data_IF_486251777017
#
_entry.id   IF_486251777017
#
_cell.length_a   1.000
_cell.length_b   1.000
_cell.length_c   1.000
_cell.angle_alpha   90.00
_cell.angle_beta   90.00
_cell.angle_gamma   90.00
#
_symmetry.space_group_name_H-M   'P 1'
#
loop_
_entity.id
_entity.type
_entity.pdbx_description
1 polymer ?
#
# COMPACT_ATOMS: atom_id res chain seq x y z
N UNK A 1 5.74 -10.42 0.01
CA UNK A 1 4.64 -9.60 0.03
C UNK A 1 5.54 -8.12 0.21
N UNK A 2 5.05 -6.84 -0.54
CA UNK A 2 5.72 -5.87 -1.03
C UNK A 2 4.66 -4.57 -0.37
N UNK A 3 4.76 -3.44 -0.03
CA UNK A 3 4.49 -2.63 0.13
C UNK A 3 5.45 -1.14 0.13
N UNK A 4 4.67 -0.04 -0.76
CA UNK A 4 5.25 1.11 -0.52
C UNK A 4 4.20 2.09 -0.17
N UNK A 5 4.79 2.60 1.10
CA UNK A 5 4.07 3.62 1.79
C UNK A 5 4.71 5.06 1.31
N UNK A 6 3.33 5.80 1.22
CA UNK A 6 3.98 7.62 1.09
C UNK A 6 3.12 7.93 1.93
N UNK A 7 3.22 8.99 2.82
CA UNK A 7 2.58 10.01 3.69
C UNK A 7 2.22 11.01 2.45
N UNK A 8 0.96 11.08 2.66
CA UNK A 8 0.51 12.29 1.75
C UNK A 8 -0.44 13.08 2.35
N UNK A 9 -0.96 14.55 1.96
CA UNK A 9 -1.97 15.23 2.07
C UNK A 9 -3.56 14.92 1.10
N UNK A 10 -3.46 14.33 0.07
CA UNK A 10 -4.35 13.90 -0.59
C UNK A 10 -3.89 12.47 -1.60
N UNK A 11 -4.45 11.74 -1.87
CA UNK A 11 -4.23 11.10 -2.96
C UNK A 11 -5.52 10.67 -3.63
N UNK A 12 -5.97 10.07 -4.86
CA UNK A 12 -6.71 9.70 -5.81
C UNK A 12 -6.68 8.68 -7.14
N UNK A 13 -7.32 7.97 -6.92
CA UNK A 13 -7.17 7.05 -8.51
C UNK A 13 -8.33 7.12 -9.42
N UNK A 14 -7.84 7.50 -10.60
CA UNK A 14 -9.08 7.32 -11.86
C UNK A 14 -8.67 5.93 -12.27
N UNK A 15 -9.62 5.90 -13.17
CA UNK A 15 -10.37 4.79 -14.27
C UNK A 15 -10.99 5.29 -15.19
N UNK A 16 -10.57 5.19 -16.35
CA UNK A 16 -11.49 5.72 -17.76
C UNK A 16 -12.37 7.34 -17.47
N UNK A 17 -11.10 8.25 -16.76
CA UNK A 17 -11.77 9.29 -16.28
C UNK A 17 -13.09 9.43 -14.95
N UNK A 18 -13.09 8.43 -14.02
CA UNK A 18 -13.74 8.51 -12.74
C UNK A 18 -13.13 8.35 -11.81
N UNK A 19 -13.40 8.61 -10.72
CA UNK A 19 -12.72 8.57 -9.57
C UNK A 19 -13.18 7.48 -8.95
N UNK A 20 -12.32 6.22 -8.70
CA UNK A 20 -12.87 4.88 -7.78
C UNK A 20 -12.36 5.05 -6.31
N UNK A 21 -11.57 6.03 -5.96
CA UNK A 21 -10.67 5.82 -4.50
C UNK A 21 -10.52 7.30 -4.24
N UNK A 22 -10.26 7.80 -3.42
CA UNK A 22 -9.66 9.54 -2.56
C UNK A 22 -9.90 9.32 -0.90
N UNK A 23 -8.31 10.18 -0.65
CA UNK A 23 -8.20 10.44 0.55
C UNK A 23 -8.31 11.15 0.50
N UNK A 24 -8.38 12.18 1.76
CA UNK A 24 -7.20 13.21 2.32
C UNK A 24 -5.81 12.62 2.92
N UNK A 25 -5.88 13.30 4.15
CA UNK A 25 -4.19 12.84 4.58
C UNK A 25 -4.76 11.57 4.81
N UNK A 26 -3.52 11.00 4.95
CA UNK A 26 -2.85 9.25 5.19
C UNK A 26 -2.34 8.80 4.44
N UNK A 27 -2.24 7.76 4.01
CA UNK A 27 -0.93 6.84 2.96
C UNK A 27 -1.84 6.36 1.94
N UNK A 28 -0.80 6.67 0.76
CA UNK A 28 -1.18 6.14 -0.35
C UNK A 28 -0.64 5.16 -0.56
N UNK A 29 -0.91 3.74 -0.30
CA UNK A 29 -0.22 2.16 -0.27
C UNK A 29 0.05 1.98 -2.08
N UNK A 30 0.86 1.55 -2.77
CA UNK A 30 1.14 0.66 -3.71
C UNK A 30 1.51 -0.92 -3.05
N UNK A 31 0.83 -2.05 -3.55
CA UNK A 31 0.65 -3.03 -2.94
C UNK A 31 0.95 -4.44 -3.88
N UNK A 32 2.04 -5.10 -3.45
CA UNK A 32 2.20 -5.85 -4.54
C UNK A 32 2.64 -7.62 -3.59
N UNK A 33 1.62 -8.60 -4.20
CA UNK A 33 1.90 -9.95 -3.60
C UNK A 33 2.83 -10.67 -4.89
N UNK A 34 3.69 -11.72 -4.31
CA UNK A 34 4.76 -12.81 -4.35
C UNK A 34 3.77 -13.65 -4.93
N UNK A 35 4.58 -14.50 -5.32
CA UNK A 35 3.80 -16.31 -5.62
C UNK A 35 3.90 -17.27 -3.95
N UNK A 36 4.44 -16.76 -3.43
CA UNK A 36 3.98 -17.45 -1.98
C UNK A 36 3.79 -16.88 -0.76
N UNK A 37 3.36 -15.68 -1.51
CA UNK A 37 2.55 -15.08 -0.10
C UNK A 37 1.14 -15.49 0.37
N UNK A 38 0.89 -15.36 1.53
CA UNK A 38 -0.16 -15.76 2.30
C UNK A 38 -1.02 -14.41 2.93
N UNK A 39 -2.23 -14.60 3.61
CA UNK A 39 -3.15 -14.02 4.51
C UNK A 39 -2.11 -13.75 5.47
N UNK A 40 -1.16 -14.55 6.05
CA UNK A 40 -0.35 -14.19 7.29
C UNK A 40 0.20 -12.75 7.11
N UNK A 41 0.82 -13.27 6.63
CA UNK A 41 1.89 -11.68 5.37
C UNK A 41 0.61 -10.57 5.24
N UNK A 42 -0.46 -10.73 4.84
CA UNK A 42 -1.39 -8.88 5.23
C UNK A 42 -1.66 -8.82 6.50
N UNK A 43 -1.59 -9.38 7.27
CA UNK A 43 -2.19 -9.09 8.22
C UNK A 43 -0.75 -8.91 9.66
N UNK A 44 0.28 -9.27 8.60
CA UNK A 44 1.50 -8.73 9.27
C UNK A 44 2.11 -7.33 9.39
N UNK A 45 1.98 -7.07 8.14
CA UNK A 45 1.89 -5.76 6.82
C UNK A 45 0.88 -4.77 7.61
N UNK A 46 -0.14 -5.18 7.36
CA UNK A 46 -1.39 -4.28 7.92
C UNK A 46 -1.41 -4.02 9.57
N UNK A 47 -0.64 -4.79 10.36
CA UNK A 47 -0.60 -4.14 11.55
C UNK A 47 0.41 -3.67 11.74
N UNK A 48 1.54 -3.89 10.93
CA UNK A 48 2.64 -2.65 10.93
C UNK A 48 2.69 -1.47 10.46
N UNK A 49 1.97 -1.31 9.50
CA UNK A 49 1.30 -0.10 8.60
C UNK A 49 0.28 0.50 9.83
N UNK A 50 -0.45 0.44 10.30
CA UNK A 50 -1.56 0.98 11.28
C UNK A 50 -0.46 1.37 12.29
N UNK A 51 0.62 0.86 12.91
CA UNK A 51 1.70 1.47 14.27
C UNK A 51 2.64 2.45 13.39
N UNK A 52 2.45 2.66 11.96
CA UNK A 52 4.05 3.60 11.53
C UNK A 52 3.83 4.74 12.05
N UNK A 53 5.05 4.91 13.48
CA UNK A 53 4.86 6.74 13.64
C UNK A 53 5.21 7.63 13.17
N UNK A 54 4.94 7.83 11.22
CA UNK A 54 5.53 8.95 10.65
C UNK A 54 4.64 10.04 10.44
N UNK A 55 3.41 10.29 10.99
CA UNK A 55 2.81 11.61 11.07
C UNK A 55 3.43 12.48 12.37
N UNK A 56 3.98 13.75 11.84
CA UNK A 56 4.24 14.74 12.80
C UNK A 56 3.37 15.48 14.11
N UNK A 57 4.05 15.49 14.84
CA UNK A 57 3.26 15.77 16.34
C UNK A 57 3.49 17.31 16.50
N UNK A 58 2.55 17.78 17.43
CA UNK A 58 2.76 19.29 17.77
C UNK A 58 4.30 19.52 18.20
N UNK A 59 5.79 19.02 17.85
CA UNK A 59 6.44 19.34 18.25
C UNK A 59 7.41 19.60 16.82
N UNK A 60 6.33 19.03 15.65
CA UNK A 60 7.13 18.48 14.43
C UNK A 60 8.33 17.24 14.42
N UNK A 61 7.94 16.83 15.11
CA UNK A 61 8.48 15.48 15.54
C UNK A 61 7.99 14.31 14.87
N UNK A 62 8.38 13.51 14.00
CA UNK A 62 7.93 12.10 13.40
C UNK A 62 7.54 11.06 14.43
N UNK A 63 6.12 11.04 14.94
CA UNK A 63 6.16 10.50 15.99
C UNK A 63 3.94 9.76 15.96
N UNK A 64 3.49 10.32 15.43
CA UNK A 64 1.92 9.94 15.35
C UNK A 64 1.95 8.46 14.11
N UNK A 65 1.10 8.41 14.71
CA UNK A 65 0.39 6.38 13.81
C UNK A 65 -0.56 7.25 12.75
N UNK A 66 -1.04 6.55 11.85
CA UNK A 66 -2.57 6.98 10.87
C UNK A 66 -3.44 7.55 11.79
N UNK A 67 -3.46 6.39 13.06
CA UNK A 67 -4.95 6.24 14.15
C UNK A 67 -4.56 7.93 14.90
N UNK A 68 -3.87 8.30 14.92
CA UNK A 68 -3.47 9.21 15.71
C UNK A 68 -3.70 10.13 15.20
N UNK A 69 -3.52 10.75 13.89
CA UNK A 69 -4.29 11.34 13.40
C UNK A 69 -5.42 11.28 12.45
N UNK A 70 -6.15 10.34 12.79
CA UNK A 70 -7.24 10.06 11.65
C UNK A 70 -7.53 9.70 10.29
N UNK A 71 -6.08 9.41 9.65
CA UNK A 71 -5.58 9.06 8.13
C UNK A 71 -6.98 7.85 8.00
N UNK A 72 -6.65 8.86 6.52
CA UNK A 72 -7.42 7.57 5.94
C UNK A 72 -6.43 6.59 4.80
N UNK A 73 -6.47 5.13 4.39
CA UNK A 73 -5.65 4.52 3.10
C UNK A 73 -6.14 4.68 1.78
N UNK A 74 -5.43 5.12 0.69
CA UNK A 74 -5.80 4.35 -0.47
C UNK A 74 -4.63 3.45 -0.65
N UNK A 75 -5.40 1.93 -1.00
CA UNK A 75 -4.39 0.92 -1.40
C UNK A 75 -4.54 0.61 -3.02
N UNK A 76 -3.56 0.91 -3.49
CA UNK A 76 -3.49 0.33 -5.01
C UNK A 76 -2.71 -0.95 -5.50
N UNK A 77 -3.25 -1.98 -6.01
CA UNK A 77 -2.81 -3.10 -6.48
C UNK A 77 -1.25 -2.87 -7.70
N UNK A 78 -0.19 -3.53 -6.93
CA UNK A 78 0.99 -2.82 -8.31
C UNK A 78 1.95 -4.14 -8.24
N UNK A 79 1.91 -5.16 -9.12
CA UNK A 79 2.27 -6.30 -9.30
C UNK A 79 3.47 -5.69 -10.11
N UNK A 80 4.16 -4.77 -9.80
CA UNK A 80 5.31 -4.60 -10.50
C UNK A 80 6.38 -4.31 -9.43
N UNK A 81 5.74 -4.05 -8.56
CA UNK A 81 6.84 -4.56 -7.40
C UNK A 81 7.80 -5.60 -7.23
N UNK A 82 7.47 -5.83 -7.91
CA UNK A 82 7.89 -7.60 -8.13
C UNK A 82 8.75 -7.64 -10.14
N UNK A 83 8.93 -6.43 -10.09
CA UNK A 83 9.78 -6.65 -11.56
C UNK A 83 11.33 -7.39 -10.93
N UNK A 84 11.87 -7.82 -11.89
CA UNK A 84 13.27 -8.25 -12.10
C UNK A 84 13.59 -7.80 -13.18
N UNK A 85 14.87 -7.09 -13.36
CA UNK A 85 15.21 -5.44 -14.16
C UNK A 85 17.04 -6.34 -13.91
N UNK A 86 17.24 -7.46 -13.64
CA UNK A 86 18.53 -8.11 -13.42
C UNK A 86 19.16 -8.32 -14.64
N UNK A 87 18.52 -8.94 -15.38
CA UNK A 87 19.24 -9.17 -17.32
C UNK A 87 17.87 -7.94 -18.33
N UNK A 88 18.95 -7.54 -19.13
CA UNK A 88 18.35 -6.85 -20.12
C UNK A 88 17.58 -5.75 -19.28
N UNK A 89 16.75 -4.83 -20.12
CA UNK A 89 16.07 -3.35 -20.59
C UNK A 89 14.17 -4.09 -20.13
N UNK A 90 14.34 -5.06 -20.74
CA UNK A 90 12.80 -5.02 -20.29
C UNK A 90 12.32 -6.03 -18.93
N UNK A 91 11.51 -5.13 -18.19
CA UNK A 91 11.61 -6.36 -16.58
C UNK A 91 10.61 -8.05 -17.20
N UNK A 92 11.31 -8.57 -16.22
CA UNK A 92 10.27 -9.49 -16.24
C UNK A 92 9.30 -9.27 -14.96
N UNK A 93 8.36 -10.39 -14.72
CA UNK A 93 7.30 -10.22 -13.60
C UNK A 93 7.07 -11.49 -13.07
N UNK A 94 8.03 -12.90 -13.50
CA UNK A 94 7.79 -14.04 -13.06
C UNK A 94 7.68 -14.38 -11.33
N UNK A 95 8.34 -13.32 -10.70
CA UNK A 95 8.06 -13.28 -9.27
C UNK A 95 7.01 -12.66 -8.56
N UNK A 96 6.24 -11.92 -9.59
CA UNK A 96 4.30 -11.30 -8.94
C UNK A 96 3.74 -12.43 -9.10
N UNK A 97 2.68 -12.86 -7.86
CA UNK A 97 1.09 -13.84 -7.87
C UNK A 97 1.02 -14.00 -8.95
N UNK A 98 -0.20 -15.05 -9.06
CA UNK A 98 -0.69 -15.42 -10.03
C UNK A 98 -2.53 -14.32 -9.83
N UNK A 99 -2.54 -13.50 -11.31
CA UNK A 99 -3.84 -12.47 -10.85
C UNK A 99 -4.65 -12.93 -9.60
N UNK A 100 -5.49 -14.29 -9.96
CA UNK A 100 -6.80 -14.39 -8.64
C UNK A 100 -6.53 -14.44 -7.86
N UNK A 101 -4.85 -15.19 -7.49
CA UNK A 101 -4.83 -14.99 -5.79
C UNK A 101 -3.97 -13.63 -5.63
N UNK A 102 -3.31 -12.87 -6.36
CA UNK A 102 -3.31 -11.26 -6.22
C UNK A 102 -3.97 -10.95 -5.87
N UNK A 103 -5.67 -10.59 -6.49
CA UNK A 103 -6.26 -10.25 -6.58
C UNK A 103 -6.93 -10.31 -4.64
N UNK A 104 -7.39 -11.56 -3.84
CA UNK A 104 -8.06 -12.32 -3.38
C UNK A 104 -7.04 -11.49 -2.26
N UNK A 105 -5.89 -11.66 -2.03
CA UNK A 105 -4.19 -11.08 -1.16
C UNK A 105 -4.86 -9.56 -0.76
N UNK A 106 -5.14 -9.01 -1.99
CA UNK A 106 -5.57 -7.31 -2.19
C UNK A 106 -6.74 -6.90 -1.32
N UNK A 107 -7.80 -7.76 -1.77
CA UNK A 107 -8.94 -7.16 -0.82
C UNK A 107 -8.90 -7.94 0.07
N UNK A 108 -7.70 -9.02 0.80
CA UNK A 108 -8.15 -8.99 2.08
C UNK A 108 -7.11 -8.40 2.80
N UNK A 109 -6.21 -7.55 2.29
CA UNK A 109 -5.52 -6.93 2.89
C UNK A 109 -6.31 -5.62 2.78
N UNK A 110 -6.90 -5.20 2.05
CA UNK A 110 -7.74 -3.47 2.47
C UNK A 110 -8.74 -3.88 3.59
N UNK A 111 -9.21 -5.36 3.33
CA UNK A 111 -10.07 -5.67 4.76
C UNK A 111 -9.64 -5.41 6.31
N UNK A 112 -8.43 -6.09 6.13
CA UNK A 112 -7.52 -5.88 7.14
C UNK A 112 -7.08 -5.02 7.97
N UNK A 113 -6.72 -3.95 6.59
CA UNK A 113 -6.70 -2.57 6.91
C UNK A 113 -7.64 -1.57 7.78
N UNK A 114 -8.60 -2.10 7.25
CA UNK A 114 -10.06 -1.35 7.59
C UNK A 114 -10.47 -1.54 9.18
N UNK A 115 -9.90 -2.80 9.49
CA UNK A 115 -10.04 -3.40 10.67
C UNK A 115 -9.46 -2.45 11.88
N UNK A 116 -8.03 -2.21 11.10
CA UNK A 116 -6.77 -1.73 12.28
C UNK A 116 -7.11 0.18 12.58
N UNK A 117 -7.75 0.57 11.12
CA UNK A 117 -7.63 1.88 11.26
C UNK A 117 -9.19 2.83 11.59
N UNK A 118 -8.92 3.53 12.09
CA UNK A 118 -9.93 4.35 12.49
C UNK A 118 -10.52 4.72 11.48
N UNK A 119 -10.05 5.23 10.07
CA UNK A 119 -10.06 6.29 9.23
C UNK A 119 -10.52 5.26 8.15
N UNK A 120 -11.08 5.47 6.71
CA UNK A 120 -11.39 4.66 6.05
C UNK A 120 -10.78 3.79 4.93
N UNK A 121 -10.81 2.80 4.14
CA UNK A 121 -9.70 2.60 3.40
C UNK A 121 -10.38 2.49 2.27
N UNK A 122 -9.80 3.20 0.79
CA UNK A 122 -10.28 2.97 -0.58
C UNK A 122 -9.25 2.30 -1.27
N UNK A 123 -9.85 2.46 -2.56
CA UNK A 123 -9.10 1.29 -3.44
C UNK A 123 -9.06 1.63 -5.09
N UNK A 124 -8.17 1.30 -5.37
CA UNK A 124 -8.26 1.55 -6.69
C UNK A 124 -9.01 0.47 -7.73
N UNK A 125 -8.80 -0.25 -8.68
CA UNK A 125 -9.34 -1.75 -9.49
C UNK A 125 -8.50 -2.55 -9.93
N UNK A 126 -8.46 -3.20 -9.25
CA UNK A 126 -7.06 -4.66 -9.82
C UNK A 126 -7.29 -5.23 -11.25
N UNK A 127 -6.36 -4.91 -11.64
CA UNK A 127 -6.10 -4.68 -13.28
C UNK A 127 -6.33 -3.90 -14.39
N UNK A 128 -6.72 -2.48 -13.67
CA UNK A 128 -6.99 -1.43 -14.97
C UNK A 128 -6.05 -0.71 -14.68
N UNK A 129 -6.18 0.14 -15.81
CA UNK A 129 -5.29 1.45 -16.06
C UNK A 129 -5.32 2.30 -15.07
N UNK A 130 -4.61 2.88 -14.00
CA UNK A 130 -5.35 3.55 -12.88
C UNK A 130 -4.09 4.87 -13.39
N UNK A 131 -5.04 6.21 -13.39
CA UNK A 131 -3.90 7.23 -13.33
C UNK A 131 -4.20 7.47 -11.62
N UNK A 132 -3.10 7.29 -10.80
CA UNK A 132 -3.15 7.63 -9.47
C UNK A 132 -2.05 8.88 -9.40
N UNK A 133 -3.02 9.96 -8.77
CA UNK A 133 -2.43 11.60 -8.23
C UNK A 133 -2.47 11.45 -6.79
N UNK A 134 -1.23 12.27 -6.37
CA UNK A 134 -0.97 12.08 -4.90
C UNK A 134 -0.12 12.94 -4.68
N UNK A 135 -0.20 13.84 -3.44
CA UNK A 135 0.48 14.52 -2.85
C UNK A 135 1.64 13.79 -1.87
N UNK A 136 2.46 13.93 -2.31
CA UNK A 136 3.89 13.13 -0.94
C UNK A 136 4.38 14.55 -0.22
N UNK A 137 3.94 14.04 1.21
CA UNK A 137 3.57 14.91 2.42
C UNK A 137 5.23 14.82 2.85
N UNK A 138 6.37 15.59 2.67
CA UNK A 138 7.34 15.58 3.20
C UNK A 138 9.29 15.85 2.33
N UNK A 139 8.90 14.71 1.17
CA UNK A 139 8.26 13.75 0.88
C UNK A 139 8.90 12.99 1.62
N UNK A 140 8.27 11.48 2.20
CA UNK A 140 8.00 10.34 3.15
C UNK A 140 7.60 8.99 2.19
N UNK A 141 8.61 8.40 1.94
CA UNK A 141 8.34 7.27 1.63
C UNK A 141 8.73 5.36 2.09
N UNK A 142 8.10 4.97 2.96
CA UNK A 142 9.08 3.51 3.19
C UNK A 142 8.42 2.25 2.24
N UNK A 143 9.26 1.74 2.20
CA UNK A 143 9.23 0.45 1.77
C UNK A 143 9.33 -1.09 2.91
N UNK A 144 7.91 -1.79 2.87
CA UNK A 144 7.69 -3.05 3.93
C UNK A 144 8.10 -4.28 2.94
N UNK A 145 8.71 -5.48 3.34
CA UNK A 145 8.73 -6.92 2.75
C UNK A 145 8.26 -7.15 3.99
N UNK A 146 7.26 -8.31 3.62
CA UNK A 146 7.23 -9.49 4.60
C UNK A 146 7.08 -10.56 3.91
N UNK A 147 7.91 -12.01 4.70
CA UNK A 147 7.51 -12.92 4.12
C UNK A 147 7.12 -14.33 5.31
N UNK A 148 6.84 -15.04 4.75
CA UNK A 148 6.41 -15.74 6.13
C UNK A 148 6.02 -15.29 7.14
N UNK A 149 4.98 -14.08 7.43
CA UNK A 149 4.26 -13.66 8.43
C UNK A 149 5.67 -13.07 9.11
N UNK A 150 6.69 -12.62 8.65
CA UNK A 150 7.44 -11.46 9.60
C UNK A 150 8.25 -10.15 8.14
N UNK A 151 8.21 -8.95 8.93
CA UNK A 151 8.53 -8.08 8.05
C UNK A 151 9.91 -8.79 8.64
N UNK A 152 10.73 -8.44 6.73
CA UNK A 152 12.42 -8.25 6.50
C UNK A 152 13.13 -7.00 6.78
N UNK A 153 14.08 -7.08 6.88
CA UNK A 153 14.96 -5.73 6.90
C UNK A 153 14.95 -5.24 5.07
#
# INVERSE_FOLDING_TARGET
MRAVIQRVTSAKVEVEGKVTGEIEKGFLILFGVGQEDTEADCDKLADKISKLRIFADKNDKTNLSINDVGGDILCVSQFTLYADCHHGNRPSFIYAGKPDEANRLYKYFCKVCGEKISGKVEKGVFGADMKVSLLNDGPFTIILECRNGEIIP
#
